data_IF_635193423068
#
_entry.id   IF_635193423068
#
_cell.length_a   1.000
_cell.length_b   1.000
_cell.length_c   1.000
_cell.angle_alpha   90.00
_cell.angle_beta   90.00
_cell.angle_gamma   90.00
#
_symmetry.space_group_name_H-M   'P 1'
#
loop_
_entity.id
_entity.type
_entity.pdbx_description
1 polymer ?
#
# COMPACT_ATOMS: atom_id res chain seq x y z
N UNK A 1 -39.71 0.98 -69.14
CA UNK A 1 -40.10 -0.44 -67.97
C UNK A 1 -39.66 0.46 -66.60
N UNK A 2 -40.77 0.64 -66.01
CA UNK A 2 -40.69 0.96 -64.31
C UNK A 2 -40.43 -0.38 -63.65
N UNK A 3 -40.21 -0.94 -63.19
CA UNK A 3 -40.53 -1.45 -61.43
C UNK A 3 -39.91 -1.14 -60.37
N UNK A 4 -41.18 -0.56 -60.13
CA UNK A 4 -41.31 0.51 -58.17
C UNK A 4 -41.16 -1.01 -56.97
N UNK A 5 -39.87 -1.06 -55.99
CA UNK A 5 -39.95 -2.12 -55.87
C UNK A 5 -40.43 -1.11 -54.50
N UNK A 6 -41.88 -1.49 -54.30
CA UNK A 6 -42.78 -1.02 -53.30
C UNK A 6 -42.18 -1.97 -51.98
N UNK A 7 -41.42 -1.23 -50.94
CA UNK A 7 -41.37 -2.14 -49.66
C UNK A 7 -42.67 -2.07 -49.04
N UNK A 8 -43.33 -3.04 -48.31
CA UNK A 8 -44.44 -3.28 -47.94
C UNK A 8 -44.76 -3.20 -46.35
N UNK A 9 -44.22 -1.31 -45.68
CA UNK A 9 -43.91 -0.80 -44.54
C UNK A 9 -45.00 -1.44 -42.99
N UNK A 10 -45.83 -2.53 -43.76
CA UNK A 10 -46.91 -3.11 -42.77
C UNK A 10 -46.25 -4.11 -42.00
N UNK A 11 -44.99 -4.22 -41.83
CA UNK A 11 -44.26 -5.16 -40.20
C UNK A 11 -43.95 -3.96 -39.10
N UNK A 12 -43.59 -2.85 -39.82
CA UNK A 12 -42.43 -2.22 -38.92
C UNK A 12 -43.06 -1.52 -37.86
N UNK A 13 -44.31 -1.39 -37.84
CA UNK A 13 -45.48 -0.72 -36.65
C UNK A 13 -44.89 -1.90 -35.08
N UNK A 14 -44.33 -3.08 -34.96
CA UNK A 14 -44.74 -4.11 -34.41
C UNK A 14 -43.66 -4.18 -33.75
N UNK A 15 -42.67 -3.75 -34.37
CA UNK A 15 -40.76 -3.52 -34.19
C UNK A 15 -40.46 -2.55 -33.17
N UNK A 16 -41.17 -1.05 -33.76
CA UNK A 16 -41.71 -0.09 -32.15
C UNK A 16 -41.50 -0.38 -31.11
N UNK A 17 -42.72 -0.74 -30.92
CA UNK A 17 -42.99 -1.00 -29.70
C UNK A 17 -42.22 -1.84 -28.29
N UNK A 18 -41.88 -2.98 -29.40
CA UNK A 18 -40.96 -4.38 -28.90
C UNK A 18 -39.15 -4.02 -27.90
N UNK A 19 -39.11 -2.63 -29.24
CA UNK A 19 -37.73 -2.07 -28.53
C UNK A 19 -37.89 -0.74 -27.43
N UNK A 20 -38.98 0.07 -27.57
CA UNK A 20 -39.35 0.63 -26.59
C UNK A 20 -39.50 0.14 -24.92
N UNK A 21 -40.04 -1.06 -25.12
CA UNK A 21 -40.29 -2.43 -23.95
C UNK A 21 -38.48 -2.27 -23.45
N UNK A 22 -38.26 -3.38 -24.16
CA UNK A 22 -36.74 -3.12 -23.76
C UNK A 22 -35.97 -2.60 -23.58
N UNK A 23 -36.40 -1.34 -23.98
CA UNK A 23 -35.40 -0.04 -23.59
C UNK A 23 -36.10 0.21 -21.94
N UNK A 24 -37.25 0.27 -21.60
CA UNK A 24 -37.65 0.91 -20.26
C UNK A 24 -37.18 -0.03 -19.19
N UNK A 25 -36.65 -1.26 -19.51
CA UNK A 25 -36.16 -2.06 -18.39
C UNK A 25 -34.64 -2.07 -18.33
N UNK A 26 -33.72 -0.85 -18.78
CA UNK A 26 -32.68 -0.76 -18.85
C UNK A 26 -32.11 0.05 -17.54
N UNK A 27 -32.37 -0.56 -16.10
CA UNK A 27 -31.60 -0.17 -14.63
C UNK A 27 -30.43 0.40 -15.33
N UNK A 28 -30.18 1.74 -15.76
CA UNK A 28 -28.66 2.37 -15.58
C UNK A 28 -28.80 2.29 -14.10
N UNK A 29 -27.54 1.25 -13.82
CA UNK A 29 -27.05 1.27 -12.99
C UNK A 29 -25.91 2.25 -12.89
N UNK A 30 -25.98 3.67 -12.40
CA UNK A 30 -24.47 4.30 -11.97
C UNK A 30 -23.81 3.78 -10.86
N UNK A 31 -22.80 3.18 -12.16
CA UNK A 31 -21.63 2.98 -11.02
C UNK A 31 -20.78 4.22 -10.63
N UNK A 32 -20.81 4.68 -9.43
CA UNK A 32 -19.82 5.54 -9.05
C UNK A 32 -18.46 4.69 -9.44
N UNK A 33 -17.43 5.42 -10.21
CA UNK A 33 -16.17 5.12 -9.94
C UNK A 33 -15.78 5.78 -8.29
N UNK A 34 -15.34 4.82 -7.78
CA UNK A 34 -14.76 5.45 -6.05
C UNK A 34 -13.78 5.84 -6.45
N UNK A 35 -14.33 7.31 -6.04
CA UNK A 35 -13.14 8.93 -6.20
C UNK A 35 -12.58 8.77 -4.49
N UNK A 36 -10.96 8.78 -4.53
CA UNK A 36 -10.04 9.05 -3.90
C UNK A 36 -10.65 10.74 -2.70
N UNK A 37 -11.15 10.25 -1.32
CA UNK A 37 -12.21 11.27 -1.01
C UNK A 37 -11.01 12.26 -0.19
N UNK A 38 -9.86 11.81 -0.11
CA UNK A 38 -8.60 12.82 0.37
C UNK A 38 -7.24 12.85 -0.30
N UNK A 39 -6.28 13.45 -0.49
CA UNK A 39 -5.47 13.07 -0.97
C UNK A 39 -4.28 13.53 -0.23
N UNK A 40 -2.93 12.92 0.18
CA UNK A 40 -1.61 13.07 0.41
C UNK A 40 -0.53 13.96 -0.64
N UNK A 41 0.23 14.74 0.13
CA UNK A 41 1.10 15.73 -0.64
C UNK A 41 1.95 16.19 0.35
N UNK A 42 3.45 15.39 0.35
CA UNK A 42 4.32 15.71 1.08
C UNK A 42 5.11 16.99 0.73
N UNK A 43 5.56 18.52 1.89
CA UNK A 43 6.17 19.14 1.11
C UNK A 43 7.81 18.92 1.18
N UNK A 44 7.94 19.00 0.17
CA UNK A 44 10.19 18.15 0.00
C UNK A 44 10.69 19.03 0.90
N UNK A 45 11.51 18.34 2.22
CA UNK A 45 12.05 18.97 3.02
C UNK A 45 13.05 19.56 2.51
N UNK A 46 14.00 20.58 3.74
CA UNK A 46 15.83 21.27 2.91
C UNK A 46 16.68 20.24 2.74
N UNK A 47 16.48 18.99 3.88
CA UNK A 47 17.13 17.90 4.14
C UNK A 47 17.14 17.03 3.40
N UNK A 48 16.23 16.39 2.17
CA UNK A 48 15.69 15.67 1.22
C UNK A 48 17.01 15.03 0.31
N UNK A 49 17.62 14.06 0.67
CA UNK A 49 18.37 13.34 -0.56
C UNK A 49 18.16 13.43 -1.83
N UNK A 50 19.25 13.77 -2.46
CA UNK A 50 19.62 14.15 -4.17
C UNK A 50 19.04 12.86 -4.59
N UNK A 51 17.72 13.12 -5.70
CA UNK A 51 17.04 12.43 -6.24
C UNK A 51 15.72 11.85 -5.88
N UNK A 52 15.61 11.98 -4.65
CA UNK A 52 14.06 11.88 -4.27
C UNK A 52 13.43 13.22 -4.52
N UNK A 53 11.95 12.62 -5.25
CA UNK A 53 10.93 13.73 -5.65
C UNK A 53 9.70 13.68 -4.47
N UNK A 54 9.08 14.68 -4.74
CA UNK A 54 7.96 14.95 -3.55
C UNK A 54 6.71 13.96 -3.72
N UNK A 55 7.11 12.53 -3.69
CA UNK A 55 6.32 11.40 -3.47
C UNK A 55 6.49 10.74 -2.20
N UNK A 56 7.86 10.41 -1.71
CA UNK A 56 7.82 10.15 0.25
C UNK A 56 9.26 11.02 0.44
N UNK A 57 9.33 11.18 1.90
CA UNK A 57 10.60 11.42 2.69
C UNK A 57 11.47 10.57 2.59
N UNK A 58 12.95 11.08 2.10
CA UNK A 58 13.91 10.57 2.33
C UNK A 58 15.22 11.30 2.88
N UNK A 59 15.17 11.45 4.21
CA UNK A 59 16.19 12.34 5.08
C UNK A 59 17.47 12.31 5.06
N UNK A 60 18.20 13.30 4.83
CA UNK A 60 19.82 13.16 6.19
C UNK A 60 19.85 14.14 7.01
N UNK A 61 19.51 13.25 8.39
CA UNK A 61 19.65 13.97 9.37
C UNK A 61 20.93 13.62 10.35
N UNK A 62 21.79 14.44 11.34
CA UNK A 62 23.01 14.92 11.78
C UNK A 62 22.19 13.71 13.32
N UNK A 63 23.11 12.84 13.95
CA UNK A 63 22.89 12.59 15.62
C UNK A 63 22.32 13.52 16.03
N UNK A 64 21.05 13.09 16.83
CA UNK A 64 20.45 14.50 17.79
C UNK A 64 19.51 15.19 17.15
N UNK A 65 19.60 15.57 15.79
CA UNK A 65 19.37 16.41 14.78
C UNK A 65 17.34 16.55 14.93
N UNK A 66 17.20 17.56 15.47
CA UNK A 66 15.23 17.33 15.06
C UNK A 66 14.98 17.88 13.33
N UNK A 67 14.09 17.72 13.36
CA UNK A 67 13.55 17.86 11.87
C UNK A 67 11.56 17.97 11.78
N UNK A 68 11.36 19.13 11.42
CA UNK A 68 9.65 19.15 10.50
C UNK A 68 9.61 18.53 9.18
N UNK A 69 8.66 17.56 9.86
CA UNK A 69 8.09 16.73 7.87
C UNK A 69 6.70 17.06 7.87
N UNK A 70 6.16 17.86 6.74
CA UNK A 70 5.23 18.48 6.36
C UNK A 70 4.20 18.35 5.47
N UNK A 71 3.20 17.95 5.70
CA UNK A 71 1.99 16.92 4.21
C UNK A 71 1.23 17.97 4.38
N UNK A 72 0.59 18.51 2.81
CA UNK A 72 -0.48 18.65 2.35
C UNK A 72 -1.60 17.43 2.37
N UNK A 73 -2.82 17.89 3.29
CA UNK A 73 -4.08 16.82 3.25
C UNK A 73 -5.19 17.81 2.72
N UNK A 74 -5.68 17.04 1.33
CA UNK A 74 -6.72 17.77 0.70
C UNK A 74 -8.37 16.78 1.08
N UNK A 75 -8.94 17.27 1.12
CA UNK A 75 -10.16 16.73 1.22
C UNK A 75 -11.32 17.45 0.15
N UNK A 76 -11.43 16.22 -0.56
CA UNK A 76 -12.03 17.02 -2.18
C UNK A 76 -13.84 16.11 -2.23
N UNK A 77 -14.49 16.58 -1.31
CA UNK A 77 -15.02 15.88 -0.52
C UNK A 77 -16.28 17.08 -0.05
N UNK A 78 -17.41 16.79 -0.47
CA UNK A 78 -18.61 18.05 0.05
C UNK A 78 -19.35 17.90 1.72
N UNK A 79 -18.20 16.56 2.07
CA UNK A 79 -18.46 16.46 3.70
C UNK A 79 -17.13 16.58 4.60
N UNK A 80 -17.32 16.88 5.75
CA UNK A 80 -15.98 16.70 6.73
C UNK A 80 -15.27 15.58 6.48
N UNK A 81 -14.48 15.25 6.70
CA UNK A 81 -13.46 13.84 7.08
C UNK A 81 -13.16 14.04 8.64
N UNK A 82 -13.12 12.90 9.05
CA UNK A 82 -11.96 12.37 10.13
C UNK A 82 -10.69 11.13 9.48
N UNK A 83 -9.76 11.94 9.73
CA UNK A 83 -8.54 10.95 9.19
C UNK A 83 -7.75 10.61 10.56
N UNK A 84 -7.60 9.29 10.51
CA UNK A 84 -6.12 8.21 11.35
C UNK A 84 -5.49 8.80 11.22
N UNK A 85 -4.14 8.77 11.64
CA UNK A 85 -2.98 8.89 11.13
C UNK A 85 -2.08 7.66 12.38
N UNK A 86 -1.36 7.19 11.52
CA UNK A 86 0.09 5.77 12.15
C UNK A 86 1.11 6.45 11.73
N UNK A 87 2.25 5.93 12.38
CA UNK A 87 3.72 5.86 11.74
C UNK A 87 4.14 4.21 11.87
N UNK A 88 4.24 3.59 10.71
CA UNK A 88 4.34 2.26 11.90
C UNK A 88 6.03 1.97 10.70
N UNK A 89 6.93 1.10 11.44
CA UNK A 89 8.48 0.72 10.67
C UNK A 89 7.83 -0.22 9.64
N UNK A 90 8.71 0.08 8.30
CA UNK A 90 8.35 -0.75 7.07
C UNK A 90 8.51 -2.11 7.32
N UNK A 91 8.12 -3.13 6.98
CA UNK A 91 8.07 -4.34 6.85
C UNK A 91 8.40 -5.18 5.61
N UNK A 92 8.75 -6.52 5.14
CA UNK A 92 8.47 -6.93 4.22
C UNK A 92 7.44 -8.12 3.68
N UNK A 93 6.45 -8.11 3.43
CA UNK A 93 5.21 -9.28 2.72
C UNK A 93 6.16 -10.72 2.23
N UNK A 94 5.38 -11.50 2.33
CA UNK A 94 5.52 -13.05 1.73
C UNK A 94 6.36 -12.71 0.45
N UNK A 95 5.89 -11.61 -0.62
CA UNK A 95 6.10 -11.78 -1.47
C UNK A 95 7.64 -10.89 -1.82
N UNK A 96 8.35 -10.19 -0.97
CA UNK A 96 9.50 -9.90 -1.24
C UNK A 96 9.27 -8.02 -1.12
N UNK A 97 7.93 -7.74 -1.06
CA UNK A 97 7.51 -5.97 -1.07
C UNK A 97 7.28 -5.67 0.27
N UNK A 98 7.81 -4.38 0.33
CA UNK A 98 7.63 -3.53 1.02
C UNK A 98 6.54 -2.94 1.59
N UNK A 99 6.27 -3.58 3.15
CA UNK A 99 4.80 -3.11 3.61
C UNK A 99 4.81 -2.43 5.07
N UNK A 100 3.50 -1.85 4.61
CA UNK A 100 3.53 -0.41 5.38
C UNK A 100 2.17 -0.67 6.34
N UNK A 101 2.17 -1.79 7.30
CA UNK A 101 1.07 -2.58 7.83
C UNK A 101 1.52 -3.11 9.42
N UNK A 102 0.79 -2.72 10.21
CA UNK A 102 0.76 -3.53 11.24
C UNK A 102 0.60 -5.09 11.66
N UNK A 103 -0.09 -5.37 10.52
CA UNK A 103 0.26 -7.20 10.62
C UNK A 103 1.00 -7.54 10.57
N UNK A 104 1.65 -8.29 11.49
CA UNK A 104 3.13 -9.05 10.97
C UNK A 104 4.53 -8.65 10.87
N UNK A 105 4.55 -7.41 11.98
CA UNK A 105 5.45 -6.84 13.12
C UNK A 105 6.33 -8.20 13.69
N UNK A 106 7.75 -9.00 12.41
CA UNK A 106 8.20 -10.09 13.42
C UNK A 106 9.82 -9.12 14.27
N UNK A 107 9.26 -8.90 15.24
CA UNK A 107 10.36 -8.14 16.13
C UNK A 107 12.04 -8.70 15.63
N UNK A 108 12.44 -9.69 14.71
CA UNK A 108 13.63 -9.93 14.21
C UNK A 108 15.06 -8.72 13.66
N UNK A 109 14.80 -7.87 13.55
CA UNK A 109 15.92 -7.13 13.26
C UNK A 109 15.95 -5.96 14.50
N UNK A 110 17.12 -5.78 14.93
CA UNK A 110 17.09 -4.80 16.25
C UNK A 110 17.47 -3.68 15.57
N UNK A 111 16.62 -2.89 15.08
CA UNK A 111 16.44 -1.38 14.85
C UNK A 111 17.29 -0.70 15.92
N UNK A 112 18.17 0.52 14.81
CA UNK A 112 18.70 1.62 15.89
C UNK A 112 18.07 2.30 16.05
N UNK A 113 16.75 2.70 15.76
CA UNK A 113 15.91 3.83 16.39
C UNK A 113 14.42 3.00 15.86
N UNK A 114 13.57 3.25 17.00
CA UNK A 114 11.98 2.84 17.25
C UNK A 114 11.07 4.73 16.32
N UNK A 115 11.11 4.15 15.34
CA UNK A 115 10.09 5.35 15.02
C UNK A 115 8.86 5.73 15.14
N UNK A 116 8.51 5.32 16.37
CA UNK A 116 7.06 5.18 16.33
C UNK A 116 7.40 5.98 17.82
N UNK A 117 8.40 5.83 18.25
CA UNK A 117 8.93 6.68 19.62
C UNK A 117 9.48 7.98 19.11
N UNK A 118 10.31 8.12 17.99
CA UNK A 118 10.70 8.90 17.68
C UNK A 118 10.26 10.10 16.44
N UNK A 119 9.40 10.11 16.38
CA UNK A 119 8.29 11.18 15.49
C UNK A 119 6.59 11.44 16.38
N UNK A 120 6.44 12.81 16.27
CA UNK A 120 5.59 13.12 16.83
C UNK A 120 4.68 13.50 15.90
N UNK A 121 3.05 13.43 16.14
CA UNK A 121 2.26 13.81 15.00
C UNK A 121 0.61 13.75 15.64
N UNK A 122 -0.04 14.14 15.51
CA UNK A 122 -1.25 14.14 15.75
C UNK A 122 -1.74 12.95 15.00
N UNK A 123 -2.42 12.10 15.71
CA UNK A 123 -2.99 10.82 15.60
C UNK A 123 -4.31 11.13 15.02
N UNK A 124 -5.00 11.79 15.07
CA UNK A 124 -6.52 12.07 14.03
C UNK A 124 -6.49 13.65 13.71
N UNK A 125 -7.34 13.85 12.73
CA UNK A 125 -7.38 15.56 12.22
C UNK A 125 -8.69 15.25 11.70
N UNK A 126 -9.56 16.64 11.50
CA UNK A 126 -10.78 16.72 10.80
C UNK A 126 -10.62 17.42 9.87
N UNK A 127 -10.54 16.94 8.81
CA UNK A 127 -10.38 18.21 7.60
C UNK A 127 -11.80 18.52 6.81
N UNK A 128 -11.93 19.65 7.04
CA UNK A 128 -13.27 20.35 6.22
C UNK A 128 -13.72 20.11 5.10
N UNK A 129 -14.75 20.24 4.87
CA UNK A 129 -15.16 19.77 3.28
C UNK A 129 -14.30 20.73 2.55
N UNK A 130 -13.82 20.25 1.25
CA UNK A 130 -13.23 20.95 0.27
C UNK A 130 -11.86 21.76 0.43
N UNK A 131 -11.23 21.53 1.38
CA UNK A 131 -10.21 22.47 2.47
C UNK A 131 -8.89 21.29 2.39
N UNK A 132 -7.64 22.52 2.41
CA UNK A 132 -6.30 22.00 2.90
C UNK A 132 -5.81 21.91 3.81
N UNK A 133 -5.35 21.02 4.79
CA UNK A 133 -4.65 21.05 5.69
C UNK A 133 -3.52 20.67 6.05
N UNK A 134 -2.48 21.52 6.33
CA UNK A 134 -0.72 21.42 6.68
C UNK A 134 -1.02 20.35 7.88
N UNK A 135 -0.65 19.39 7.94
CA UNK A 135 0.08 18.35 8.73
C UNK A 135 1.64 17.91 9.09
N UNK A 136 2.16 18.21 10.66
CA UNK A 136 3.33 18.59 11.11
C UNK A 136 3.79 17.15 11.48
N UNK A 137 4.74 16.61 11.45
CA UNK A 137 5.10 15.52 11.95
C UNK A 137 6.93 15.78 12.49
N UNK A 138 7.42 15.51 13.00
CA UNK A 138 8.11 16.46 14.29
C UNK A 138 9.49 14.86 14.49
N UNK A 139 10.02 15.03 13.39
CA UNK A 139 10.91 13.68 13.37
C UNK A 139 12.40 14.03 14.46
N UNK A 140 12.79 13.39 15.40
CA UNK A 140 13.79 12.97 16.12
C UNK A 140 14.67 11.94 16.02
N UNK A 141 15.88 12.42 15.26
CA UNK A 141 16.95 11.60 15.14
C UNK A 141 18.28 11.64 16.22
N UNK A 142 17.91 9.85 16.80
CA UNK A 142 18.73 9.64 17.73
C UNK A 142 20.46 10.05 17.67
N UNK A 143 20.88 10.35 18.95
CA UNK A 143 22.32 10.55 19.41
C UNK A 143 22.70 9.34 19.30
N UNK A 144 22.78 8.17 18.65
CA UNK A 144 23.87 7.02 18.78
C UNK A 144 23.63 7.10 17.24
N UNK A 145 25.03 6.94 17.15
CA UNK A 145 25.45 6.77 15.16
C UNK A 145 25.02 5.71 14.88
N UNK A 146 24.40 5.63 13.57
CA UNK A 146 24.29 4.30 12.72
C UNK A 146 24.70 4.62 11.99
N UNK A 147 24.87 3.37 10.77
CA UNK A 147 24.96 3.69 9.10
C UNK A 147 24.01 2.39 8.52
N UNK A 148 23.32 2.87 7.58
CA UNK A 148 22.09 2.58 6.99
C UNK A 148 20.98 3.10 6.93
N UNK A 149 19.65 2.57 6.86
CA UNK A 149 18.71 3.44 6.50
C UNK A 149 17.53 3.09 7.33
N UNK A 150 16.83 3.72 8.23
CA UNK A 150 15.61 3.26 8.83
C UNK A 150 14.44 3.99 7.87
N UNK A 151 13.42 2.82 7.74
CA UNK A 151 12.29 2.61 6.68
C UNK A 151 11.18 2.69 7.05
N UNK A 152 10.00 3.52 7.04
CA UNK A 152 8.72 3.71 7.66
C UNK A 152 7.36 4.03 6.01
N UNK A 153 6.38 4.05 6.91
CA UNK A 153 5.09 4.54 6.57
C UNK A 153 4.54 5.13 7.10
N UNK A 154 4.34 6.62 7.21
CA UNK A 154 3.12 7.41 7.59
C UNK A 154 1.94 6.58 6.83
N UNK A 155 0.99 5.86 7.69
CA UNK A 155 -0.63 5.88 6.92
C UNK A 155 -1.83 6.55 7.60
N UNK A 156 -2.17 6.98 6.50
CA UNK A 156 -3.80 7.78 6.47
C UNK A 156 -4.66 7.15 6.28
N UNK A 157 -5.75 7.21 6.90
CA UNK A 157 -7.41 6.31 6.70
C UNK A 157 -8.11 7.40 7.07
N UNK A 158 -9.63 6.63 6.45
CA UNK A 158 -10.31 7.44 7.20
C UNK A 158 -11.45 6.91 8.10
N UNK A 159 -11.46 7.69 9.01
CA UNK A 159 -12.37 7.52 10.23
C UNK A 159 -13.36 6.88 10.57
N UNK A 160 -14.45 6.97 9.43
CA UNK A 160 -15.63 6.25 9.52
C UNK A 160 -15.41 4.74 8.80
N UNK A 161 -14.35 4.99 7.49
CA UNK A 161 -14.72 3.22 7.34
C UNK A 161 -14.21 2.40 8.05
N UNK A 162 -13.35 2.41 8.95
CA UNK A 162 -12.96 1.51 9.90
C UNK A 162 -14.63 0.85 10.67
N UNK A 163 -15.42 2.28 10.89
CA UNK A 163 -16.01 1.78 11.86
C UNK A 163 -17.69 0.48 11.03
N UNK A 164 -17.71 0.90 9.93
CA UNK A 164 -18.57 0.07 8.96
C UNK A 164 -18.15 -1.64 8.77
N UNK A 165 -16.98 -1.58 8.84
CA UNK A 165 -16.18 -3.05 9.06
C UNK A 165 -16.64 -3.94 10.14
N UNK A 166 -16.97 -3.44 11.29
CA UNK A 166 -17.30 -3.78 12.63
C UNK A 166 -18.42 -4.12 13.05
N UNK A 167 -19.75 -3.14 12.16
CA UNK A 167 -20.99 -3.33 12.73
C UNK A 167 -21.80 -4.24 11.52
N UNK A 168 -21.26 -4.32 10.44
CA UNK A 168 -22.04 -5.78 9.22
C UNK A 168 -21.83 -7.02 9.51
N UNK A 169 -22.85 -7.53 10.54
CA UNK A 169 -23.23 -8.68 10.71
C UNK A 169 -24.43 -9.35 9.77
N UNK A 170 -24.48 -8.78 9.05
CA UNK A 170 -25.67 -8.84 7.89
C UNK A 170 -25.21 -9.05 6.01
N UNK A 171 -25.57 -9.88 5.69
CA UNK A 171 -25.71 -10.83 4.23
C UNK A 171 -25.74 -10.06 3.23
N UNK A 172 -25.12 -8.49 3.37
CA UNK A 172 -24.59 -7.78 1.91
C UNK A 172 -23.51 -6.88 2.19
N UNK A 173 -22.68 -7.53 0.92
CA UNK A 173 -21.32 -7.71 0.67
C UNK A 173 -21.37 -6.58 0.42
N UNK A 174 -21.93 -4.97 0.66
CA UNK A 174 -21.08 -3.92 0.81
C UNK A 174 -19.71 -3.73 0.26
N UNK A 175 -19.06 -3.86 -0.53
CA UNK A 175 -17.88 -3.14 -1.18
C UNK A 175 -17.02 -2.07 -0.67
N UNK A 176 -16.94 -1.88 0.51
CA UNK A 176 -16.55 -0.48 0.99
C UNK A 176 -14.92 -0.57 0.85
N UNK A 177 -14.59 0.31 -0.04
CA UNK A 177 -13.41 0.08 -0.82
C UNK A 177 -12.28 0.81 0.50
N UNK A 178 -11.63 0.47 1.34
CA UNK A 178 -10.89 1.23 2.05
C UNK A 178 -9.52 1.79 1.38
N UNK A 179 -9.86 2.90 0.93
CA UNK A 179 -8.67 3.37 0.94
C UNK A 179 -7.80 4.16 1.93
N UNK A 180 -6.77 3.14 2.06
CA UNK A 180 -5.29 3.86 2.95
C UNK A 180 -4.29 4.74 1.92
N UNK A 181 -3.82 5.51 2.54
CA UNK A 181 -2.65 6.21 1.53
C UNK A 181 -1.32 5.91 3.23
N UNK A 182 -0.21 5.41 2.53
CA UNK A 182 1.01 5.10 2.61
C UNK A 182 2.07 5.66 2.37
N UNK A 183 2.39 6.85 2.88
CA UNK A 183 3.28 7.82 2.53
C UNK A 183 4.89 7.48 3.16
N UNK A 184 5.87 6.81 2.42
CA UNK A 184 7.52 6.31 2.74
C UNK A 184 8.12 7.41 3.35
N UNK A 185 8.28 7.45 3.85
CA UNK A 185 9.64 8.07 4.84
C UNK A 185 10.90 6.63 5.68
N UNK A 186 11.91 7.28 4.68
CA UNK A 186 13.22 6.82 4.43
C UNK A 186 14.10 8.10 5.56
N UNK A 187 14.90 7.40 6.80
CA UNK A 187 15.61 8.34 7.81
C UNK A 187 16.86 7.87 7.72
N UNK A 188 18.22 8.66 7.07
CA UNK A 188 19.59 7.83 7.39
C UNK A 188 20.50 9.44 7.95
N UNK A 189 21.33 8.89 9.08
CA UNK A 189 21.98 9.73 9.48
C UNK A 189 23.57 10.05 8.79
N UNK A 190 23.99 9.30 7.30
CA UNK A 190 25.17 9.84 6.66
C UNK A 190 25.11 9.18 5.15
N UNK A 191 25.98 9.19 4.54
CA UNK A 191 25.84 8.48 2.96
C UNK A 191 26.53 7.17 2.64
N UNK A 192 26.95 6.92 3.54
CA UNK A 192 28.02 5.95 3.72
C UNK A 192 27.05 4.27 3.48
N UNK A 193 28.21 3.87 2.37
CA UNK A 193 27.50 2.91 1.80
C UNK A 193 27.65 1.64 2.65
N UNK A 194 26.19 0.57 2.80
CA UNK A 194 26.43 -0.51 3.68
C UNK A 194 26.02 -1.60 2.77
N UNK A 195 26.17 -2.69 3.13
CA UNK A 195 25.46 -3.88 2.41
C UNK A 195 23.98 -4.34 2.88
N UNK A 196 23.59 -5.01 2.21
CA UNK A 196 22.47 -5.95 2.42
C UNK A 196 23.42 -6.89 2.49
N UNK A 197 22.45 -7.96 3.92
CA UNK A 197 22.79 -9.66 4.45
C UNK A 197 22.02 -10.06 4.83
N UNK A 198 21.51 -11.00 3.74
CA UNK A 198 20.70 -12.39 4.07
C UNK A 198 20.86 -13.32 4.45
N UNK A 199 19.80 -13.51 5.82
CA UNK A 199 20.47 -14.91 6.46
C UNK A 199 19.46 -15.87 5.77
N UNK A 200 19.33 -16.88 5.45
CA UNK A 200 18.26 -18.28 5.55
C UNK A 200 18.06 -18.55 7.20
N UNK A 201 16.78 -18.26 6.99
CA UNK A 201 16.01 -18.81 8.51
C UNK A 201 15.21 -20.70 8.57
N UNK A 202 15.31 -20.79 7.53
CA UNK A 202 14.59 -21.87 7.39
C UNK A 202 13.57 -22.16 6.39
N UNK A 203 13.01 -23.35 5.95
CA UNK A 203 12.02 -23.40 5.14
C UNK A 203 11.21 -24.42 5.35
N UNK A 204 9.69 -24.27 5.29
CA UNK A 204 8.27 -24.94 5.73
C UNK A 204 7.32 -25.37 4.24
N UNK A 205 6.49 -25.69 4.41
CA UNK A 205 5.69 -25.96 3.41
C UNK A 205 4.32 -25.44 4.43
N UNK A 206 3.57 -24.86 3.52
CA UNK A 206 2.23 -23.98 3.84
C UNK A 206 1.00 -24.60 2.56
N UNK A 207 -0.40 -24.87 2.90
CA UNK A 207 -1.19 -24.77 2.22
C UNK A 207 -1.93 -23.59 2.90
N UNK A 208 -2.41 -23.06 1.09
CA UNK A 208 -2.95 -21.45 1.13
C UNK A 208 -4.43 -21.51 0.27
N UNK A 209 -5.36 -21.20 0.27
CA UNK A 209 -6.53 -21.50 -0.25
C UNK A 209 -6.26 -22.87 -1.18
N UNK A 210 -6.51 -24.03 -0.47
CA UNK A 210 -6.04 -25.50 -0.90
C UNK A 210 -4.96 -25.35 -2.22
N UNK A 211 -4.01 -24.31 -2.00
CA UNK A 211 -2.56 -24.58 -2.96
C UNK A 211 -1.49 -25.12 -1.96
N UNK A 212 -0.49 -26.26 -1.92
CA UNK A 212 0.61 -26.13 -1.44
C UNK A 212 1.25 -25.08 -1.96
N UNK A 213 2.31 -24.86 -0.94
CA UNK A 213 3.05 -23.62 -1.44
C UNK A 213 4.45 -24.11 -0.66
N UNK A 214 5.54 -24.07 -1.24
CA UNK A 214 7.24 -24.18 -0.14
C UNK A 214 7.52 -22.78 -0.10
N UNK A 215 8.03 -22.24 1.30
CA UNK A 215 7.80 -21.15 1.78
C UNK A 215 9.54 -21.54 2.44
N UNK A 216 10.28 -20.55 2.05
CA UNK A 216 11.69 -19.86 2.54
C UNK A 216 11.73 -18.89 3.80
N UNK A 217 12.09 -18.73 4.74
CA UNK A 217 12.48 -17.64 5.73
C UNK A 217 13.59 -17.37 5.57
N UNK A 218 13.52 -15.65 4.43
CA UNK A 218 14.65 -15.22 4.26
C UNK A 218 15.00 -14.17 5.78
N UNK A 219 15.88 -13.46 6.30
CA UNK A 219 16.09 -12.08 7.24
C UNK A 219 17.30 -11.30 6.36
N UNK A 220 17.15 -10.11 6.13
CA UNK A 220 17.74 -9.09 5.88
C UNK A 220 18.18 -8.57 6.92
N UNK A 221 20.01 -8.83 7.57
CA UNK A 221 20.65 -8.54 8.56
C UNK A 221 21.61 -7.04 8.85
N UNK A 222 21.50 -6.83 7.32
CA UNK A 222 22.26 -5.83 7.14
C UNK A 222 21.45 -4.22 7.30
N UNK A 223 21.91 -3.41 6.47
CA UNK A 223 21.28 -2.16 7.02
C UNK A 223 20.73 -1.49 5.63
N UNK A 224 20.77 -2.12 4.75
CA UNK A 224 20.33 -1.67 3.31
C UNK A 224 19.85 -2.82 2.69
N UNK A 225 18.82 -2.12 2.04
CA UNK A 225 17.59 -2.73 0.84
C UNK A 225 18.51 -3.81 0.01
N UNK A 226 18.57 -5.41 0.29
CA UNK A 226 18.59 -6.31 -0.80
C UNK A 226 17.52 -6.01 -1.99
N UNK A 227 18.34 -5.83 -2.80
CA UNK A 227 17.57 -5.84 -4.53
C UNK A 227 18.03 -6.92 -5.18
N UNK A 228 17.49 -7.32 -6.29
CA UNK A 228 17.54 -8.07 -7.50
C UNK A 228 17.87 -9.62 -6.65
N UNK A 229 17.21 -10.32 -5.57
CA UNK A 229 17.38 -11.49 -4.91
C UNK A 229 16.68 -12.72 -5.37
N UNK A 230 17.63 -13.58 -5.67
CA UNK A 230 17.58 -15.17 -6.66
C UNK A 230 17.77 -16.25 -5.65
N UNK A 231 16.68 -17.05 -5.32
CA UNK A 231 17.19 -18.23 -4.61
C UNK A 231 16.58 -19.61 -5.50
N UNK A 232 17.55 -20.54 -5.32
CA UNK A 232 17.50 -21.74 -5.69
C UNK A 232 16.82 -22.92 -4.44
N UNK A 233 15.74 -23.25 -5.13
CA UNK A 233 14.91 -24.24 -4.49
C UNK A 233 14.92 -25.44 -4.61
N UNK A 234 15.22 -26.47 -4.40
CA UNK A 234 15.47 -27.88 -4.76
C UNK A 234 14.49 -28.81 -3.51
N UNK A 235 13.29 -29.34 -4.08
CA UNK A 235 12.42 -30.20 -3.29
C UNK A 235 12.77 -31.69 -3.03
N UNK A 236 13.48 -32.33 -2.23
CA UNK A 236 13.30 -33.48 -2.27
C UNK A 236 12.32 -34.68 -1.61
N UNK A 237 11.84 -35.96 -2.06
CA UNK A 237 11.14 -36.74 -1.85
C UNK A 237 12.36 -37.17 -0.26
N UNK A 238 12.30 -37.29 0.66
CA UNK A 238 12.82 -38.46 1.53
C UNK A 238 12.78 -39.90 1.66
N UNK A 239 11.68 -39.99 1.05
CA UNK A 239 11.53 -41.73 1.08
C UNK A 239 12.24 -42.01 -0.04
N UNK A 240 11.86 -41.45 -1.14
CA UNK A 240 12.70 -42.14 -2.84
C UNK A 240 14.08 -41.39 -2.96
N UNK A 241 14.36 -40.69 -2.43
CA UNK A 241 15.67 -40.20 -2.33
C UNK A 241 15.99 -39.25 -3.94
N UNK A 242 14.67 -38.43 -4.39
CA UNK A 242 14.72 -38.18 -5.67
C UNK A 242 14.25 -36.23 -5.58
N UNK A 243 14.91 -36.24 -6.58
CA UNK A 243 14.81 -34.84 -6.58
C UNK A 243 12.68 -35.22 -7.69
N UNK A 244 12.04 -34.15 -6.50
CA UNK A 244 10.75 -33.70 -7.32
C UNK A 244 10.66 -31.86 -7.62
N UNK A 245 11.69 -31.39 -7.62
CA UNK A 245 11.34 -29.60 -7.81
C UNK A 245 12.90 -29.13 -8.03
N UNK A 246 12.94 -28.52 -8.85
CA UNK A 246 14.52 -27.58 -8.67
C UNK A 246 14.05 -26.50 -9.58
N UNK A 247 14.36 -25.19 -9.17
CA UNK A 247 14.03 -24.06 -10.00
C UNK A 247 14.49 -22.32 -9.06
N UNK A 248 15.06 -21.69 -10.38
CA UNK A 248 15.62 -20.84 -9.84
C UNK A 248 14.14 -19.44 -9.29
N UNK A 249 14.26 -19.08 -8.31
CA UNK A 249 13.39 -17.79 -8.01
C UNK A 249 13.89 -16.32 -7.87
N UNK A 250 12.94 -16.07 -8.75
CA UNK A 250 13.62 -14.39 -8.63
C UNK A 250 12.63 -13.63 -7.90
N UNK A 251 13.01 -12.70 -6.63
CA UNK A 251 12.36 -11.94 -5.68
C UNK A 251 12.69 -10.51 -6.36
N UNK A 252 11.49 -9.60 -7.16
CA UNK A 252 11.75 -8.52 -7.45
C UNK A 252 11.74 -7.78 -6.68
#
# INVERSE_FOLDING_TARGET
>A
MQKKFRYKVKKIYYVIPIIVVLISNCHFSYSHASELSFSVNPITPSIQRQGSKNKYFDVLMAPGEDTDLKVNLKNTTDKDLTIDIDVVPATTNGFGNIEYSDKGLRNSVNLPMDIKKNIEFPEQIVLKSNSTQEVNFRLHMIDKKFDGKIVSGIHFEEHDQKEKIRDDSTESVAINNLFAYNLALVAAQNKNVVSSELELKGSHFITESGVSNAVIDVENVGAEFANDISTELKIENISSNSIELQGLCFIQ
#
